data_IF_141973456565
#
_entry.id   IF_141973456565
#
_cell.length_a   1.000
_cell.length_b   1.000
_cell.length_c   1.000
_cell.angle_alpha   90.00
_cell.angle_beta   90.00
_cell.angle_gamma   90.00
#
_symmetry.space_group_name_H-M   'P 1'
#
loop_
_entity.id
_entity.type
_entity.pdbx_description
1 polymer ?
#
# COMPACT_ATOMS: atom_id res chain seq x y z
N UNK A 1 17.85 -6.37 -11.83
CA UNK A 1 18.22 -5.40 -11.58
C UNK A 1 19.33 -4.82 -12.69
N UNK A 2 20.24 -5.24 -13.25
CA UNK A 2 21.14 -5.69 -14.25
C UNK A 2 20.48 -4.97 -15.98
N UNK A 3 19.96 -6.04 -15.72
CA UNK A 3 19.34 -5.52 -17.45
C UNK A 3 18.55 -4.66 -17.52
N UNK A 4 17.76 -4.36 -15.99
CA UNK A 4 16.92 -2.68 -16.38
C UNK A 4 17.80 -1.78 -16.02
N UNK A 5 18.80 -1.46 -15.61
CA UNK A 5 19.73 -0.79 -15.97
C UNK A 5 20.34 -0.14 -16.78
N UNK A 6 20.87 -1.47 -17.84
CA UNK A 6 21.79 -1.63 -19.16
C UNK A 6 20.92 -1.36 -20.40
N UNK A 7 19.81 -1.53 -19.65
CA UNK A 7 18.41 -1.19 -21.19
C UNK A 7 17.74 -0.36 -20.83
N UNK A 8 18.03 0.52 -19.69
CA UNK A 8 16.86 1.80 -19.28
C UNK A 8 15.23 1.20 -18.82
N UNK A 9 14.98 0.25 -18.61
CA UNK A 9 13.48 -0.57 -18.38
C UNK A 9 13.86 -0.15 -16.72
N UNK A 10 11.88 -0.57 -16.71
CA UNK A 10 11.58 0.05 -15.26
C UNK A 10 11.51 -1.68 -14.99
N UNK A 11 11.91 -1.57 -13.51
CA UNK A 11 12.42 -2.81 -12.76
C UNK A 11 10.65 -2.92 -11.66
N UNK A 12 10.50 -3.92 -12.07
CA UNK A 12 9.25 -4.51 -11.51
C UNK A 12 9.70 -5.43 -9.85
N UNK A 13 9.30 -4.46 -8.89
CA UNK A 13 9.68 -5.05 -7.21
C UNK A 13 7.95 -5.84 -6.93
N UNK A 14 8.05 -6.83 -6.34
CA UNK A 14 6.84 -7.37 -5.98
C UNK A 14 7.07 -7.69 -4.64
N UNK A 15 6.18 -7.52 -3.81
CA UNK A 15 6.29 -7.06 -2.00
C UNK A 15 6.44 -8.61 -2.00
N UNK A 16 5.27 -9.63 -2.54
CA UNK A 16 5.00 -11.63 -1.65
C UNK A 16 6.28 -11.80 -2.52
N UNK A 17 7.11 -11.55 -3.28
CA UNK A 17 8.43 -12.45 -3.48
C UNK A 17 9.44 -12.02 -3.07
N UNK A 18 9.59 -11.01 -1.83
CA UNK A 18 10.40 -10.95 -1.12
C UNK A 18 10.72 -11.79 0.19
N UNK A 19 11.71 -12.25 0.73
CA UNK A 19 11.65 -12.88 1.91
C UNK A 19 10.32 -12.31 3.40
N UNK A 20 9.30 -12.85 3.75
CA UNK A 20 8.68 -11.90 4.66
C UNK A 20 9.45 -11.14 5.60
N UNK A 21 10.52 -11.06 5.94
CA UNK A 21 11.65 -10.15 6.90
C UNK A 21 12.14 -9.06 6.03
N UNK A 22 11.76 -8.91 4.87
CA UNK A 22 12.61 -8.15 4.19
C UNK A 22 11.65 -6.95 4.25
N UNK A 23 12.21 -5.50 3.87
CA UNK A 23 11.39 -4.40 3.67
C UNK A 23 11.57 -4.32 2.00
N UNK A 24 10.83 -4.42 1.53
CA UNK A 24 10.38 -3.81 0.23
C UNK A 24 10.70 -1.84 0.77
N UNK A 25 10.25 -1.12 1.75
CA UNK A 25 9.98 0.18 1.69
C UNK A 25 11.76 0.27 1.35
N UNK A 26 12.69 0.09 2.11
CA UNK A 26 13.99 -0.13 2.33
C UNK A 26 14.84 0.12 0.85
N UNK A 27 14.27 -0.62 -0.16
CA UNK A 27 14.73 -0.75 -1.50
C UNK A 27 14.36 0.13 -2.78
N UNK A 28 13.45 1.03 -2.19
CA UNK A 28 12.42 2.01 -3.19
C UNK A 28 13.83 2.81 -3.70
N UNK A 29 14.17 3.64 -2.59
CA UNK A 29 15.00 4.79 -3.12
C UNK A 29 16.03 4.14 -3.73
N UNK A 30 16.35 3.59 -3.14
CA UNK A 30 17.54 2.81 -3.67
C UNK A 30 17.99 2.54 -4.72
N UNK A 31 16.80 1.82 -5.39
CA UNK A 31 16.68 1.59 -6.71
C UNK A 31 16.77 2.26 -7.46
N UNK A 32 15.92 3.17 -7.26
CA UNK A 32 15.53 4.36 -8.43
C UNK A 32 16.40 5.53 -8.48
N UNK A 33 17.59 5.44 -7.81
CA UNK A 33 19.05 5.84 -7.90
C UNK A 33 19.53 5.39 -9.38
N UNK A 34 19.22 4.01 -10.00
CA UNK A 34 19.63 3.04 -10.55
C UNK A 34 18.57 2.71 -12.26
N UNK A 35 17.33 3.11 -11.98
CA UNK A 35 16.54 2.53 -12.95
C UNK A 35 15.23 3.90 -13.22
N UNK A 36 14.98 3.69 -14.81
CA UNK A 36 13.90 4.92 -14.78
C UNK A 36 12.55 5.24 -13.85
N UNK A 37 12.27 4.18 -13.50
CA UNK A 37 11.18 3.93 -12.69
C UNK A 37 10.84 2.28 -12.02
N UNK A 38 10.13 1.97 -11.57
CA UNK A 38 9.21 0.59 -10.66
C UNK A 38 8.00 0.51 -10.81
N UNK A 39 7.93 -0.66 -11.30
CA UNK A 39 6.54 -1.11 -11.06
C UNK A 39 6.64 -1.73 -9.97
N UNK A 40 5.92 -1.36 -8.92
CA UNK A 40 5.65 -1.61 -7.51
C UNK A 40 4.50 -3.04 -7.47
N UNK A 41 4.24 -4.00 -7.26
CA UNK A 41 3.38 -4.79 -6.97
C UNK A 41 3.14 -4.78 -5.13
N UNK A 42 2.06 -4.44 -5.22
CA UNK A 42 1.72 -4.39 -3.73
C UNK A 42 1.04 -5.71 -3.30
N UNK A 43 1.72 -6.26 -2.54
CA UNK A 43 1.18 -7.77 -2.20
C UNK A 43 1.17 -7.79 -0.62
N UNK A 44 1.04 -9.09 0.30
CA UNK A 44 1.27 -9.33 1.76
C UNK A 44 2.18 -10.70 1.25
N UNK A 45 3.43 -10.71 1.85
CA UNK A 45 4.22 -11.89 1.69
C UNK A 45 3.56 -12.62 3.01
N UNK A 46 2.82 -13.89 3.09
CA UNK A 46 2.84 -14.28 4.14
C UNK A 46 3.70 -15.66 4.89
N UNK A 47 5.06 -15.98 3.79
CA UNK A 47 5.91 -16.54 3.24
C UNK A 47 6.31 -16.55 1.92
N UNK A 48 7.59 -17.22 2.08
CA UNK A 48 8.65 -16.74 0.37
C UNK A 48 7.87 -17.07 -0.79
N UNK A 49 7.58 -16.17 -1.31
CA UNK A 49 6.95 -16.18 -2.72
C UNK A 49 5.35 -16.40 -2.78
N UNK A 50 4.83 -15.81 -1.72
CA UNK A 50 3.45 -16.10 -1.52
C UNK A 50 2.82 -14.52 -1.17
N UNK A 51 1.66 -14.10 -2.50
CA UNK A 51 1.34 -13.19 -2.78
C UNK A 51 -0.28 -12.94 -2.58
N UNK A 52 -0.33 -12.64 -1.04
CA UNK A 52 -1.77 -12.30 -0.47
C UNK A 52 -2.46 -10.89 -0.52
N UNK A 53 -3.56 -11.21 -0.21
CA UNK A 53 -4.40 -9.83 0.09
C UNK A 53 -3.38 -8.91 0.70
N UNK A 54 -3.58 -7.45 0.68
CA UNK A 54 -2.89 -6.53 1.29
C UNK A 54 -3.86 -6.21 2.39
N UNK A 55 -3.12 -6.41 3.85
CA UNK A 55 -3.49 -5.61 5.00
C UNK A 55 -3.25 -4.31 5.35
N UNK A 56 -3.85 -3.71 6.06
CA UNK A 56 -3.44 -2.36 6.55
C UNK A 56 -2.41 -2.22 7.67
N UNK A 57 -0.94 -3.05 7.81
CA UNK A 57 0.02 -3.25 8.38
C UNK A 57 1.27 -2.66 8.28
N UNK A 58 1.89 -2.76 9.27
CA UNK A 58 3.44 -1.75 9.09
C UNK A 58 3.75 -1.88 8.07
N UNK A 59 4.32 -2.95 7.45
CA UNK A 59 5.06 -3.04 6.00
C UNK A 59 4.26 -1.78 4.88
N UNK A 60 2.86 -2.51 4.87
CA UNK A 60 2.05 -1.66 3.75
C UNK A 60 1.85 -0.22 3.93
N UNK A 61 2.27 0.81 5.23
CA UNK A 61 2.41 2.25 5.72
C UNK A 61 3.77 2.22 5.44
N UNK A 62 4.95 1.54 5.97
CA UNK A 62 6.20 1.90 5.33
C UNK A 62 6.17 2.17 4.26
N UNK A 63 5.91 1.65 3.31
CA UNK A 63 5.82 1.59 1.74
C UNK A 63 5.26 2.80 1.39
N UNK A 64 4.14 3.12 1.72
CA UNK A 64 3.15 4.36 1.70
C UNK A 64 4.10 5.09 1.91
N UNK A 65 4.92 5.09 2.80
CA UNK A 65 5.92 6.32 3.63
C UNK A 65 6.69 6.89 2.73
N UNK A 66 7.60 5.48 2.15
CA UNK A 66 8.69 6.16 1.04
C UNK A 66 8.07 6.63 -0.19
N UNK A 67 7.08 6.36 -0.56
CA UNK A 67 6.32 7.00 -1.81
C UNK A 67 6.17 8.19 -1.96
N UNK A 68 5.67 8.76 -0.37
CA UNK A 68 4.87 9.87 -0.40
C UNK A 68 6.36 10.98 -0.35
N UNK A 69 7.31 10.75 0.65
CA UNK A 69 8.29 11.33 1.22
C UNK A 69 9.29 11.51 0.55
N UNK A 70 9.43 10.96 -0.23
CA UNK A 70 10.58 10.71 -1.36
C UNK A 70 10.09 11.70 -3.14
N UNK A 71 8.63 11.97 -3.06
CA UNK A 71 7.91 12.18 -4.33
C UNK A 71 8.14 11.71 -5.82
N UNK A 72 8.69 10.37 -5.31
CA UNK A 72 8.56 9.09 -6.61
C UNK A 72 7.42 8.94 -7.50
N UNK A 73 6.10 9.27 -6.90
CA UNK A 73 4.96 8.79 -7.98
C UNK A 73 5.09 9.08 -9.25
N UNK A 74 5.71 9.66 -9.90
CA UNK A 74 5.36 10.03 -11.40
C UNK A 74 6.62 9.06 -11.87
N UNK A 75 7.40 8.32 -11.03
CA UNK A 75 8.47 6.82 -11.54
C UNK A 75 7.93 5.92 -11.06
N UNK A 76 6.97 6.18 -9.84
CA UNK A 76 6.71 4.22 -9.78
C UNK A 76 4.81 4.12 -10.23
N UNK A 77 4.96 2.85 -10.77
CA UNK A 77 3.62 2.71 -10.94
C UNK A 77 3.20 1.29 -9.90
N UNK A 78 2.01 1.70 -9.33
CA UNK A 78 1.97 0.67 -8.45
C UNK A 78 0.45 0.00 -9.25
N UNK A 79 0.61 -1.62 -9.05
CA UNK A 79 -0.20 -2.02 -9.02
C UNK A 79 -0.23 -3.27 -7.99
N UNK A 80 -1.66 -3.69 -8.20
CA UNK A 80 -1.71 -4.63 -6.57
C UNK A 80 -1.82 -6.23 -7.37
N UNK A 81 -0.51 -6.96 -7.18
CA UNK A 81 -0.68 -8.19 -7.37
C UNK A 81 -0.82 -9.29 -6.36
N UNK A 82 -1.65 -9.44 -6.13
CA UNK A 82 -2.75 -10.82 -5.43
C UNK A 82 -3.34 -11.64 -5.68
N UNK A 83 -3.35 -12.81 -5.29
CA UNK A 83 -4.38 -13.90 -5.31
C UNK A 83 -5.14 -14.85 -3.82
N UNK A 84 -5.88 -14.46 -3.73
CA UNK A 84 -6.48 -15.30 -2.57
C UNK A 84 -7.53 -16.26 -2.60
N UNK A 85 -7.47 -17.75 -2.65
CA UNK A 85 -8.36 -17.88 -3.09
C UNK A 85 -9.63 -18.57 -2.32
N UNK A 86 -9.21 -18.10 -0.77
CA UNK A 86 -10.09 -18.90 0.53
C UNK A 86 -11.30 -17.89 0.51
N UNK A 87 -11.26 -16.22 -0.36
CA UNK A 87 -12.32 -15.60 -0.33
C UNK A 87 -12.65 -15.08 -1.89
N UNK A 88 -13.65 -14.30 -1.99
CA UNK A 88 -13.87 -13.91 -3.44
C UNK A 88 -13.54 -12.51 -3.84
N UNK A 89 -13.14 -13.25 -5.08
CA UNK A 89 -11.95 -12.39 -6.04
C UNK A 89 -12.08 -10.90 -5.95
N UNK A 90 -13.13 -10.54 -6.10
CA UNK A 90 -13.79 -8.92 -6.00
C UNK A 90 -13.51 -8.48 -4.63
N UNK A 91 -13.49 -9.24 -4.07
CA UNK A 91 -13.73 -8.90 -2.66
C UNK A 91 -12.03 -8.56 -2.03
N UNK A 92 -11.70 -9.10 -2.09
CA UNK A 92 -9.99 -9.49 -2.68
C UNK A 92 -9.47 -8.47 -2.88
N UNK A 93 -9.92 -7.83 -4.48
CA UNK A 93 -9.55 -6.37 -5.00
C UNK A 93 -9.69 -5.16 -4.52
N UNK A 94 -10.90 -5.37 -3.61
CA UNK A 94 -11.61 -4.02 -3.14
C UNK A 94 -11.10 -3.86 -1.79
N UNK A 95 -10.56 -4.99 -0.84
CA UNK A 95 -9.76 -5.10 0.36
C UNK A 95 -8.19 -4.15 -0.01
N UNK A 96 -7.68 -4.72 -0.91
CA UNK A 96 -6.82 -4.52 -1.34
C UNK A 96 -6.38 -3.12 -1.68
N UNK A 97 -7.08 -2.97 -2.96
CA UNK A 97 -7.62 -1.24 -3.34
C UNK A 97 -7.67 -0.32 -1.75
N UNK A 98 -8.44 -0.27 -1.29
CA UNK A 98 -8.83 0.49 -0.04
C UNK A 98 -7.43 0.36 0.73
N UNK A 99 -7.30 -1.08 0.90
CA UNK A 99 -6.12 -0.72 2.41
C UNK A 99 -4.65 -0.06 1.49
N UNK A 100 -4.65 -0.05 0.51
CA UNK A 100 -3.04 0.68 -0.21
C UNK A 100 -3.57 2.38 -0.60
N UNK A 101 -4.58 2.88 -0.99
CA UNK A 101 -4.91 4.28 -0.22
C UNK A 101 -5.04 4.72 0.68
N UNK A 102 -5.37 3.59 1.70
CA UNK A 102 -5.40 4.14 3.02
C UNK A 102 -3.76 4.36 3.50
N UNK A 103 -3.50 3.46 3.30
CA UNK A 103 -1.75 3.78 3.48
C UNK A 103 -1.28 4.70 3.30
N UNK A 104 -1.62 4.99 1.87
CA UNK A 104 -0.97 6.63 1.30
C UNK A 104 -1.68 7.88 1.84
N UNK A 105 -2.92 7.48 2.22
CA UNK A 105 -3.51 8.83 2.58
C UNK A 105 -2.89 8.95 4.17
N UNK A 106 -2.66 8.23 5.07
CA UNK A 106 -2.02 8.02 6.49
C UNK A 106 -0.55 8.62 5.88
N UNK A 107 0.20 8.41 5.12
CA UNK A 107 1.51 8.89 4.94
C UNK A 107 0.99 10.33 4.41
N UNK A 108 0.01 10.67 3.54
CA UNK A 108 0.03 12.17 3.20
C UNK A 108 -0.60 12.87 4.35
N UNK A 109 -0.75 12.68 5.57
CA UNK A 109 -1.37 12.93 6.64
C UNK A 109 -0.02 12.78 7.63
N UNK A 110 1.24 12.59 7.11
CA UNK A 110 2.46 12.46 8.24
C UNK A 110 2.14 14.20 8.53
N UNK A 111 2.58 14.23 9.97
CA UNK A 111 2.97 15.75 10.47
C UNK A 111 4.08 16.56 9.93
N UNK A 112 4.62 17.42 9.42
CA UNK A 112 5.60 18.13 9.79
C UNK A 112 6.55 17.96 10.91
N UNK A 113 6.05 17.85 11.87
CA UNK A 113 7.03 18.09 12.93
C UNK A 113 7.07 16.15 13.30
N UNK A 114 7.19 15.45 12.87
CA UNK A 114 7.25 13.91 12.77
C UNK A 114 9.02 14.06 12.26
N UNK A 115 9.04 14.90 10.63
CA UNK A 115 9.95 14.79 9.65
C UNK A 115 11.12 16.09 10.60
N UNK A 116 10.52 16.97 11.14
CA UNK A 116 11.64 17.70 12.04
C UNK A 116 12.01 17.16 12.77
N UNK A 117 11.38 16.14 13.82
CA UNK A 117 12.36 15.58 14.94
C UNK A 117 13.31 14.34 14.09
N UNK A 118 13.02 13.70 12.93
CA UNK A 118 14.39 13.08 12.32
C UNK A 118 15.31 13.93 11.95
N UNK A 119 15.28 14.88 11.03
CA UNK A 119 16.02 16.42 10.55
C UNK A 119 16.93 16.43 11.66
N UNK A 120 16.55 16.62 13.14
CA UNK A 120 17.00 16.92 14.46
C UNK A 120 18.06 15.78 15.19
N UNK A 121 17.57 14.57 14.86
CA UNK A 121 18.28 13.39 15.59
C UNK A 121 17.50 13.50 16.89
N UNK A 122 15.86 13.47 16.84
CA UNK A 122 15.60 13.73 18.27
C UNK A 122 14.53 12.33 17.90
N UNK A 123 14.81 11.12 18.28
CA UNK A 123 14.31 9.55 18.08
C UNK A 123 13.59 9.53 18.75
N UNK A 124 13.08 10.33 19.98
CA UNK A 124 12.12 10.17 21.24
C UNK A 124 10.97 10.78 20.27
N UNK A 125 11.29 12.04 20.02
CA UNK A 125 9.84 12.90 19.57
C UNK A 125 9.77 12.10 18.26
N UNK A 126 10.50 11.76 17.41
CA UNK A 126 9.96 10.97 15.86
C UNK A 126 9.08 9.56 16.91
N UNK A 127 9.89 8.98 17.26
CA UNK A 127 8.81 7.51 17.96
C UNK A 127 7.45 8.14 18.45
N UNK A 128 7.31 9.22 19.31
CA UNK A 128 5.89 10.11 19.57
C UNK A 128 4.89 9.98 18.46
N UNK A 129 5.39 11.06 17.18
CA UNK A 129 5.30 11.45 16.74
C UNK A 129 4.35 10.27 15.59
N UNK A 130 5.38 8.86 15.63
CA UNK A 130 4.99 7.72 14.79
C UNK A 130 3.99 7.46 15.41
N UNK A 131 3.78 6.83 16.83
CA UNK A 131 2.53 6.39 17.54
C UNK A 131 1.38 7.26 17.82
N UNK A 132 1.62 8.82 17.76
CA UNK A 132 0.73 9.38 17.74
C UNK A 132 -0.25 9.42 16.81
N UNK A 133 0.38 9.57 15.09
CA UNK A 133 -0.27 9.28 13.92
C UNK A 133 -1.20 8.36 13.30
N UNK A 134 -0.55 6.75 13.91
CA UNK A 134 -1.84 5.40 14.50
C UNK A 134 -2.81 6.17 14.72
N UNK A 135 -2.89 6.93 15.94
CA UNK A 135 -4.55 7.16 16.38
C UNK A 135 -5.10 8.69 15.94
N UNK A 136 -4.70 8.92 14.75
CA UNK A 136 -5.22 10.48 14.19
C UNK A 136 -6.55 10.30 13.61
N UNK A 137 -7.42 10.65 13.19
CA UNK A 137 -8.85 10.54 12.73
C UNK A 137 -8.90 10.31 11.21
N UNK A 138 -8.03 9.79 11.09
CA UNK A 138 -7.50 9.39 9.02
C UNK A 138 -8.60 8.93 9.14
N UNK A 139 -9.54 8.17 9.66
CA UNK A 139 -11.00 7.24 9.17
C UNK A 139 -11.75 8.47 8.82
N UNK A 140 -11.70 9.50 9.39
CA UNK A 140 -12.45 10.45 9.04
C UNK A 140 -12.51 11.33 7.48
N UNK A 141 -11.34 11.43 7.13
CA UNK A 141 -10.39 11.85 5.71
C UNK A 141 -10.97 10.83 4.88
N UNK A 142 -10.25 9.66 5.37
CA UNK A 142 -10.98 8.66 4.38
C UNK A 142 -12.59 8.53 3.79
N UNK A 143 -13.03 8.61 4.84
CA UNK A 143 -14.96 8.61 4.68
C UNK A 143 -15.45 9.50 4.21
N UNK A 144 -14.68 10.57 4.22
CA UNK A 144 -15.15 12.42 3.68
C UNK A 144 -15.05 11.75 1.77
N UNK A 145 -13.40 11.44 1.82
CA UNK A 145 -13.01 11.57 0.21
C UNK A 145 -13.59 10.10 -0.26
N UNK A 146 -14.32 9.05 0.52
CA UNK A 146 -15.28 7.95 -0.37
C UNK A 146 -16.44 8.64 -0.54
N UNK A 147 -17.00 9.80 0.11
CA UNK A 147 -18.44 10.04 -0.20
C UNK A 147 -17.92 11.16 -1.31
N UNK A 148 -17.00 11.76 -1.11
CA UNK A 148 -16.84 12.98 -2.61
C UNK A 148 -16.71 12.09 -3.61
N UNK A 149 -16.36 10.97 -3.72
CA UNK A 149 -16.07 9.88 -5.13
C UNK A 149 -17.33 9.26 -5.59
N UNK A 150 -18.19 9.39 -4.66
CA UNK A 150 -19.08 8.06 -4.46
C UNK A 150 -19.25 6.77 -4.44
N UNK A 151 -18.41 6.67 -3.63
CA UNK A 151 -17.72 5.20 -3.28
C UNK A 151 -18.16 4.65 -1.76
N UNK A 152 -18.74 3.76 -1.67
CA UNK A 152 -19.27 3.08 0.01
C UNK A 152 -18.10 3.66 0.84
N UNK A 153 -18.32 4.43 1.89
CA UNK A 153 -18.05 4.20 3.13
C UNK A 153 -17.99 3.02 4.14
N UNK A 154 -16.87 2.78 4.82
CA UNK A 154 -17.16 1.98 6.02
C UNK A 154 -17.29 0.48 5.18
N UNK A 155 -17.75 -0.52 5.99
CA UNK A 155 -17.86 -1.87 5.45
C UNK A 155 -19.08 -1.76 4.52
N UNK A 156 -19.76 -0.29 4.21
CA UNK A 156 -20.94 -0.79 3.22
C UNK A 156 -20.50 -1.78 1.81
N UNK A 157 -19.61 -1.53 1.32
CA UNK A 157 -19.35 -1.77 -0.04
C UNK A 157 -19.33 -3.62 -0.13
N UNK A 158 -18.92 -4.06 1.26
CA UNK A 158 -19.25 -5.88 1.34
C UNK A 158 -20.64 -6.07 0.79
N UNK A 159 -21.76 -5.53 1.25
CA UNK A 159 -23.16 -5.87 0.53
C UNK A 159 -23.25 -5.92 -0.36
N UNK A 160 -23.02 -4.75 -1.20
CA UNK A 160 -22.48 -5.15 -2.62
C UNK A 160 -22.10 -6.42 -3.05
N UNK A 161 -20.42 -6.44 -2.38
CA UNK A 161 -19.97 -7.95 -2.88
C UNK A 161 -20.81 -8.92 -3.04
N UNK A 162 -21.43 -9.30 -1.81
CA UNK A 162 -22.04 -10.02 -1.24
C UNK A 162 -23.48 -10.36 -2.20
N UNK A 163 -23.96 -9.82 -2.81
CA UNK A 163 -25.33 -9.33 -3.61
C UNK A 163 -24.83 -9.86 -4.60
N UNK A 164 -23.85 -8.93 -5.31
CA UNK A 164 -23.01 -9.74 -6.99
C UNK A 164 -23.01 -11.35 -6.55
N UNK A 165 -22.23 -11.67 -5.43
CA UNK A 165 -21.82 -13.22 -5.41
C UNK A 165 -23.04 -13.98 -5.66
N UNK A 166 -24.17 -13.80 -4.74
CA UNK A 166 -25.32 -14.13 -5.03
C UNK A 166 -25.85 -14.59 -6.05
N UNK A 167 -26.05 -12.63 -6.59
CA UNK A 167 -26.90 -13.15 -7.86
C UNK A 167 -26.01 -13.23 -9.51
N UNK A 168 -25.14 -13.63 -9.30
CA UNK A 168 -24.03 -13.61 -10.20
C UNK A 168 -23.25 -15.36 -10.56
N UNK A 169 -22.05 -14.49 -9.26
CA UNK A 169 -21.43 -15.45 -9.55
C UNK A 169 -21.72 -16.62 -9.49
N UNK A 170 -22.69 -17.35 -8.26
CA UNK A 170 -23.28 -18.46 -7.51
C UNK A 170 -24.04 -19.19 -9.14
N UNK A 171 -24.39 -18.85 -9.99
CA UNK A 171 -24.97 -19.26 -11.12
C UNK A 171 -23.79 -19.24 -12.54
N UNK A 172 -22.34 -19.41 -12.55
CA UNK A 172 -21.19 -19.82 -12.92
C UNK A 172 -20.21 -20.90 -12.51
N UNK A 173 -20.93 -21.64 -11.31
CA UNK A 173 -20.55 -22.96 -11.11
C UNK A 173 -20.83 -24.10 -11.52
#
# INVERSE_FOLDING_TARGET
MGYAIKNQKLLCLDAGHFHPTESIADKLGTVLMYVPGILLHVSRGVRWDSDHVVTLDDSLQSIATELIRNDPLDRIHIGLDFFDASINRIAAWTIGTRNTLKALLIALLEPPALRQAEMAFDFTSRLAWMEELKSLPWGAVWDAYCDSRNVPTGIRWLETVKAYEASVLSKRA
#
